data_IF_196177119580
#
_entry.id   IF_196177119580
#
_cell.length_a   1.000
_cell.length_b   1.000
_cell.length_c   1.000
_cell.angle_alpha   90.00
_cell.angle_beta   90.00
_cell.angle_gamma   90.00
#
_symmetry.space_group_name_H-M   'P 1'
#
loop_
_entity.id
_entity.type
_entity.pdbx_description
1 polymer ?
#
# COMPACT_ATOMS: atom_id res chain seq x y z
N UNK A 1 -7.96 11.81 -4.56
CA UNK A 1 -8.86 10.99 -3.55
C UNK A 1 -8.49 10.24 -2.85
N UNK A 2 -9.47 10.36 -1.29
CA UNK A 2 -9.05 9.46 -0.40
C UNK A 2 -10.24 8.66 0.43
N UNK A 3 -10.05 7.67 0.94
CA UNK A 3 -11.24 7.18 1.37
C UNK A 3 -11.41 6.45 3.01
N UNK A 4 -11.93 6.98 4.05
CA UNK A 4 -11.53 6.41 5.16
C UNK A 4 -11.82 4.75 5.31
N UNK A 5 -11.67 4.15 6.28
CA UNK A 5 -11.96 2.75 6.91
C UNK A 5 -13.81 2.95 6.67
N UNK A 6 -14.28 1.83 6.17
CA UNK A 6 -15.76 2.19 5.55
C UNK A 6 -16.26 0.63 5.30
N UNK A 7 -17.30 0.31 5.60
CA UNK A 7 -18.27 -0.42 5.03
C UNK A 7 -19.06 -0.37 3.96
N UNK A 8 -19.10 0.92 3.54
CA UNK A 8 -19.97 1.44 2.28
C UNK A 8 -19.19 1.21 0.95
N UNK A 9 -19.19 -0.53 0.67
CA UNK A 9 -19.17 -0.90 -0.43
C UNK A 9 -19.43 -0.02 -1.73
N UNK A 10 -20.54 0.18 -1.77
CA UNK A 10 -20.69 1.21 -3.05
C UNK A 10 -20.18 2.71 -3.00
N UNK A 11 -19.87 3.62 -1.91
CA UNK A 11 -18.75 4.42 -1.77
C UNK A 11 -17.33 4.23 -1.94
N UNK A 12 -16.84 3.18 -1.66
CA UNK A 12 -15.40 2.64 -2.05
C UNK A 12 -15.47 2.26 -3.40
N UNK A 13 -16.30 1.29 -3.68
CA UNK A 13 -16.54 1.25 -5.72
C UNK A 13 -16.19 2.76 -5.95
N UNK A 14 -17.11 3.70 -6.03
CA UNK A 14 -17.27 5.00 -6.67
C UNK A 14 -15.89 5.43 -6.87
N UNK A 15 -15.24 5.56 -5.28
CA UNK A 15 -13.61 5.83 -5.20
C UNK A 15 -12.33 5.42 -5.71
N UNK A 16 -12.73 4.12 -6.05
CA UNK A 16 -11.62 3.14 -7.36
C UNK A 16 -11.84 3.73 -8.31
N UNK A 17 -13.43 3.70 -9.09
CA UNK A 17 -13.43 4.38 -10.43
C UNK A 17 -12.81 5.37 -11.03
N UNK A 18 -13.01 6.40 -9.47
CA UNK A 18 -12.64 7.83 -10.13
C UNK A 18 -10.86 8.03 -9.49
N UNK A 19 -10.32 7.08 -9.70
CA UNK A 19 -8.77 6.93 -9.59
C UNK A 19 -8.43 7.11 -11.33
N UNK A 20 -7.44 8.49 -11.25
CA UNK A 20 -6.86 8.68 -12.28
C UNK A 20 -4.97 8.95 -11.83
N UNK A 21 -4.24 8.46 -12.96
CA UNK A 21 -2.88 8.22 -12.74
C UNK A 21 -2.13 9.60 -13.01
N UNK A 22 -1.32 10.74 -12.47
CA UNK A 22 -0.76 11.84 -12.70
C UNK A 22 -0.03 11.76 -11.74
N UNK A 23 1.51 12.62 -12.14
CA UNK A 23 2.34 12.72 -10.99
C UNK A 23 3.29 11.70 -11.12
N UNK A 24 3.99 11.56 -9.46
CA UNK A 24 5.02 10.84 -8.88
C UNK A 24 4.35 9.74 -7.99
N UNK A 25 5.09 8.66 -8.43
CA UNK A 25 4.81 7.50 -7.40
C UNK A 25 5.09 7.32 -5.91
N UNK A 26 4.30 8.26 -4.81
CA UNK A 26 4.77 8.17 -3.55
C UNK A 26 4.25 7.50 -2.61
N UNK A 27 4.97 5.98 -2.66
CA UNK A 27 4.75 4.88 -1.90
C UNK A 27 4.84 5.29 -0.33
N UNK A 28 5.75 6.11 -0.18
CA UNK A 28 6.19 6.71 1.48
C UNK A 28 4.64 6.93 1.78
N UNK A 29 4.48 8.38 1.59
CA UNK A 29 3.07 8.52 1.68
C UNK A 29 1.80 7.79 1.63
N UNK A 30 1.62 6.63 0.54
CA UNK A 30 0.39 6.06 0.61
C UNK A 30 0.58 4.93 1.99
N UNK A 31 1.71 4.79 1.96
CA UNK A 31 1.96 3.66 3.48
C UNK A 31 1.98 4.40 4.78
N UNK A 32 2.14 5.74 5.02
CA UNK A 32 1.78 6.72 6.20
C UNK A 32 0.48 6.50 6.28
N UNK A 33 0.00 7.16 5.12
CA UNK A 33 -1.49 6.98 5.41
C UNK A 33 -2.14 6.41 5.97
N UNK A 34 -1.91 5.14 5.45
CA UNK A 34 -2.49 3.93 5.66
C UNK A 34 -2.51 2.99 6.65
N UNK A 35 -1.07 3.22 7.46
CA UNK A 35 -0.75 2.82 8.51
C UNK A 35 -1.44 3.66 9.81
N UNK A 36 -1.59 5.31 9.24
CA UNK A 36 -2.64 5.91 10.51
C UNK A 36 -4.15 5.32 10.46
N UNK A 37 -4.57 5.15 9.33
CA UNK A 37 -5.96 4.88 9.28
C UNK A 37 -6.01 3.29 10.14
N UNK A 38 -5.22 2.55 9.44
CA UNK A 38 -5.24 1.20 9.89
C UNK A 38 -5.06 1.36 11.67
N UNK A 39 -4.50 2.06 12.82
CA UNK A 39 -4.36 2.49 13.58
C UNK A 39 -5.08 3.83 14.56
N UNK A 40 -6.48 4.21 13.72
CA UNK A 40 -7.23 5.30 13.90
C UNK A 40 -8.20 4.61 14.90
N UNK A 41 -9.06 5.48 15.48
CA UNK A 41 -10.45 5.42 15.91
C UNK A 41 -11.03 4.59 15.14
N UNK A 42 -11.23 4.89 13.53
CA UNK A 42 -12.05 4.18 12.59
C UNK A 42 -11.73 2.68 12.57
N UNK A 43 -10.48 1.89 12.83
CA UNK A 43 -10.00 1.21 12.94
C UNK A 43 -10.62 0.02 13.28
N UNK A 44 -11.61 -1.29 13.04
CA UNK A 44 -11.91 -1.85 13.86
C UNK A 44 -11.35 -3.09 14.72
N UNK A 45 -11.92 -2.66 16.02
CA UNK A 45 -10.61 -3.22 17.18
C UNK A 45 -10.90 -5.26 17.08
N UNK A 46 -12.04 -5.44 16.63
CA UNK A 46 -11.88 -7.12 16.42
C UNK A 46 -11.37 -7.77 15.43
N UNK A 47 -10.66 -6.49 14.36
CA UNK A 47 -10.29 -7.42 13.10
C UNK A 47 -8.54 -6.93 13.02
N UNK A 48 -8.14 -8.02 11.77
CA UNK A 48 -6.36 -8.13 11.55
C UNK A 48 -6.25 -6.94 11.08
N UNK A 49 -5.53 -5.81 11.51
CA UNK A 49 -5.26 -4.62 10.13
C UNK A 49 -3.92 -5.22 9.15
N UNK A 50 -4.70 -5.19 8.23
CA UNK A 50 -3.62 -5.08 6.49
C UNK A 50 -3.90 -4.18 5.79
N UNK A 51 -2.64 -3.96 5.25
CA UNK A 51 -2.76 -3.13 4.01
C UNK A 51 -2.25 -3.62 3.32
N UNK A 52 -2.57 -3.51 1.62
CA UNK A 52 -2.73 -3.92 0.31
C UNK A 52 -2.10 -2.94 -0.56
N UNK A 53 -0.87 -2.74 -0.52
CA UNK A 53 -0.29 -1.41 -1.77
C UNK A 53 -0.08 -2.26 -2.94
N UNK A 54 -0.90 -1.58 -4.06
CA UNK A 54 -0.63 -1.68 -5.70
C UNK A 54 -0.29 -0.43 -5.92
N UNK A 55 0.81 -1.13 -6.80
CA UNK A 55 1.77 -0.12 -7.75
C UNK A 55 2.37 -1.00 -8.99
N UNK A 56 2.65 -0.15 -9.75
CA UNK A 56 3.43 -0.50 -11.50
C UNK A 56 4.32 0.48 -11.43
N UNK A 57 4.72 1.44 -10.57
CA UNK A 57 5.75 2.40 -10.67
C UNK A 57 6.74 2.29 -9.37
N UNK A 58 7.82 2.98 -9.66
CA UNK A 58 9.08 2.81 -8.54
C UNK A 58 9.11 3.99 -7.37
N UNK A 59 9.05 4.07 -6.02
CA UNK A 59 8.75 4.69 -5.17
C UNK A 59 9.88 5.85 -5.83
N UNK A 60 9.62 7.03 -5.99
CA UNK A 60 10.57 8.48 -6.55
C UNK A 60 10.10 9.61 -6.16
N UNK A 61 9.43 9.99 -5.03
CA UNK A 61 8.66 10.98 -3.94
C UNK A 61 9.24 10.75 -2.14
N UNK A 62 9.88 12.24 -2.00
CA UNK A 62 10.09 12.04 -0.50
C UNK A 62 8.58 12.54 0.36
N UNK A 63 9.08 11.75 1.19
CA UNK A 63 7.58 12.41 2.81
C UNK A 63 7.77 12.85 3.70
N UNK A 64 6.94 14.10 4.30
CA UNK A 64 7.39 14.21 5.77
C UNK A 64 6.74 13.52 6.20
N UNK A 65 7.41 12.03 6.79
CA UNK A 65 6.66 11.43 7.84
C UNK A 65 5.95 11.60 8.93
N UNK A 66 5.63 13.12 9.65
CA UNK A 66 5.06 13.69 10.38
C UNK A 66 3.72 13.94 10.12
N UNK A 67 3.46 14.31 8.77
CA UNK A 67 2.51 14.80 7.76
C UNK A 67 1.93 13.63 7.10
N UNK A 68 2.19 12.78 7.04
CA UNK A 68 2.40 11.54 5.50
C UNK A 68 2.06 12.83 3.89
N UNK A 69 2.71 13.74 4.16
CA UNK A 69 2.43 14.55 2.77
C UNK A 69 3.49 14.60 1.96
N UNK A 70 3.21 14.79 0.96
CA UNK A 70 5.04 14.66 -0.15
C UNK A 70 5.78 15.93 0.56
N UNK A 71 6.77 15.84 0.49
CA UNK A 71 7.65 17.32 0.88
C UNK A 71 7.67 18.36 -0.19
N UNK A 72 6.85 19.29 -0.31
CA UNK A 72 7.04 20.67 -0.93
C UNK A 72 8.29 21.01 -1.85
N UNK A 73 8.13 20.78 -2.83
CA UNK A 73 9.58 21.38 -4.17
C UNK A 73 10.21 20.15 -4.62
N UNK A 74 10.19 18.84 -3.78
CA UNK A 74 10.71 17.34 -4.16
C UNK A 74 10.63 16.86 -5.41
N UNK A 75 9.47 17.13 -5.73
CA UNK A 75 8.87 16.70 -7.13
C UNK A 75 9.36 15.25 -7.27
N UNK A 76 9.24 14.33 -8.37
CA UNK A 76 9.52 12.97 -8.68
C UNK A 76 11.03 13.24 -8.60
N UNK A 77 11.42 13.08 -6.83
CA UNK A 77 12.92 12.87 -6.35
C UNK A 77 13.30 11.94 -6.86
N UNK A 78 14.69 11.77 -6.37
CA UNK A 78 15.60 10.33 -6.99
C UNK A 78 14.97 8.50 -6.07
N UNK A 79 14.96 8.13 -6.77
CA UNK A 79 14.40 6.34 -6.28
C UNK A 79 15.42 6.07 -5.54
N UNK A 80 16.24 6.43 -5.23
CA UNK A 80 16.99 5.42 -3.80
C UNK A 80 15.98 6.78 -2.46
N UNK A 81 15.73 7.52 -2.66
CA UNK A 81 15.28 8.58 -1.10
C UNK A 81 13.75 7.94 -1.37
N UNK A 82 12.99 8.05 -2.18
CA UNK A 82 11.80 7.54 -2.39
C UNK A 82 11.62 5.83 -1.47
N UNK A 83 12.61 5.01 -1.73
CA UNK A 83 12.22 3.97 -1.76
C UNK A 83 13.02 3.98 -0.17
N UNK A 84 14.20 4.77 0.03
CA UNK A 84 14.40 4.81 1.92
C UNK A 84 13.45 5.19 2.85
N UNK A 85 12.25 6.02 2.33
CA UNK A 85 11.08 6.70 3.10
C UNK A 85 10.31 5.60 3.00
N UNK A 86 10.38 5.05 1.80
CA UNK A 86 9.12 3.94 1.94
C UNK A 86 9.07 2.34 2.70
N UNK A 87 11.03 2.39 3.03
CA UNK A 87 11.31 1.31 3.84
C UNK A 87 10.88 1.62 5.27
N UNK A 88 11.62 2.63 5.36
CA UNK A 88 11.31 3.81 6.97
C UNK A 88 9.42 3.39 7.22
N UNK A 89 8.53 3.61 6.13
CA UNK A 89 7.75 3.29 6.89
C UNK A 89 6.84 1.55 6.59
N UNK A 90 7.22 0.84 5.83
CA UNK A 90 7.37 -0.75 6.02
C UNK A 90 7.83 -0.62 7.72
N UNK A 91 9.12 -0.49 8.13
CA UNK A 91 9.42 -1.08 9.22
C UNK A 91 8.18 -0.02 10.47
N UNK A 92 7.51 0.63 9.77
CA UNK A 92 6.81 1.71 11.24
C UNK A 92 5.45 0.47 11.15
N UNK A 93 5.25 -0.09 10.13
CA UNK A 93 3.63 -0.75 9.67
C UNK A 93 4.32 -1.94 10.47
N UNK A 94 5.14 -2.51 10.41
CA UNK A 94 5.91 -3.60 10.91
C UNK A 94 5.94 -3.40 12.54
N UNK A 95 6.37 -2.77 13.27
CA UNK A 95 6.19 -2.47 14.40
C UNK A 95 4.72 -1.91 14.98
N UNK A 96 3.60 -1.30 14.16
CA UNK A 96 2.35 -1.44 14.69
C UNK A 96 1.48 -2.78 14.39
N UNK A 97 2.39 -3.78 14.01
CA UNK A 97 1.97 -5.07 14.09
C UNK A 97 1.00 -5.32 12.76
N UNK A 98 1.15 -4.27 11.81
CA UNK A 98 0.49 -4.49 10.58
C UNK A 98 1.02 -5.07 9.66
N UNK A 99 0.00 -6.39 8.97
CA UNK A 99 0.58 -6.87 7.41
C UNK A 99 0.70 -5.96 6.31
N UNK A 100 1.77 -6.27 6.00
CA UNK A 100 1.58 -5.05 4.08
C UNK A 100 1.84 -6.35 2.97
N UNK A 101 0.70 -6.37 2.58
CA UNK A 101 0.79 -7.43 0.93
C UNK A 101 1.25 -5.94 0.31
N UNK A 102 2.10 -6.76 -0.81
CA UNK A 102 2.35 -5.97 -2.38
C UNK A 102 1.69 -6.59 -3.39
N UNK A 103 1.42 -5.89 -3.83
CA UNK A 103 1.01 -6.49 -5.57
C UNK A 103 1.84 -5.33 -6.90
N UNK A 104 2.80 -5.96 -7.33
CA UNK A 104 3.44 -5.28 -8.76
C UNK A 104 2.13 -5.27 -10.19
N UNK A 105 1.65 -4.11 -10.17
CA UNK A 105 0.60 -4.46 -11.36
C UNK A 105 1.63 -4.17 -13.21
N UNK A 106 1.09 -4.93 -13.65
CA UNK A 106 1.29 -4.37 -15.51
C UNK A 106 3.06 -5.43 -15.80
N UNK A 107 3.04 -5.27 -16.78
CA UNK A 107 4.27 -5.97 -17.66
C UNK A 107 5.30 -4.90 -18.12
N UNK A 108 5.22 -3.58 -17.28
CA UNK A 108 5.82 -2.60 -17.86
C UNK A 108 7.28 -2.59 -17.61
N UNK A 109 8.71 -2.29 -17.87
CA UNK A 109 9.70 -2.20 -17.54
C UNK A 109 9.99 -1.69 -15.95
N UNK A 110 9.38 -0.60 -15.85
CA UNK A 110 9.34 -0.32 -14.51
C UNK A 110 8.41 -1.26 -13.68
N UNK A 111 7.36 -1.42 -13.85
CA UNK A 111 7.05 -2.97 -12.79
C UNK A 111 7.83 -4.01 -12.56
N UNK A 112 8.62 -4.21 -13.06
CA UNK A 112 9.39 -5.21 -13.42
C UNK A 112 10.34 -4.55 -12.43
N UNK A 113 10.84 -3.64 -12.73
CA UNK A 113 12.16 -3.00 -12.14
C UNK A 113 11.49 -3.22 -10.28
N UNK A 114 10.37 -2.65 -10.02
CA UNK A 114 9.40 -1.89 -8.62
C UNK A 114 9.98 -3.25 -7.88
N UNK A 115 9.38 -4.71 -8.56
CA UNK A 115 9.33 -5.98 -7.99
C UNK A 115 10.43 -6.16 -7.15
N UNK A 116 11.60 -6.58 -7.08
CA UNK A 116 12.57 -6.23 -6.01
C UNK A 116 12.16 -5.75 -4.67
N UNK A 117 11.64 -4.44 -4.88
CA UNK A 117 11.37 -3.24 -3.80
C UNK A 117 10.20 -3.65 -3.00
N UNK A 118 9.26 -3.82 -4.21
CA UNK A 118 7.73 -3.86 -3.62
C UNK A 118 7.80 -5.43 -2.25
N UNK A 119 8.68 -6.54 -3.16
CA UNK A 119 8.70 -7.79 -2.34
C UNK A 119 9.74 -7.52 -1.08
N UNK A 120 10.80 -6.42 -0.85
CA UNK A 120 11.29 -6.09 0.21
C UNK A 120 10.40 -5.88 1.51
N UNK A 121 9.44 -4.85 0.98
CA UNK A 121 9.25 -4.08 1.80
C UNK A 121 7.96 -4.90 2.38
N UNK A 122 7.31 -5.82 1.62
CA UNK A 122 6.34 -6.93 2.02
C UNK A 122 6.89 -8.21 3.16
N UNK A 123 7.81 -7.94 2.78
CA UNK A 123 8.81 -9.18 3.91
C UNK A 123 9.38 -8.11 5.05
N UNK A 124 9.14 -7.26 5.49
CA UNK A 124 9.45 -6.65 6.16
C UNK A 124 8.82 -6.67 7.24
N UNK A 125 7.45 -6.29 7.13
CA UNK A 125 5.97 -7.10 7.73
C UNK A 125 6.01 -8.16 8.12
N UNK A 126 6.52 -8.84 7.18
CA UNK A 126 5.90 -10.40 7.24
C UNK A 126 4.77 -10.66 6.54
N UNK A 127 4.24 -10.07 5.40
CA UNK A 127 3.16 -9.94 4.19
C UNK A 127 3.96 -11.02 3.09
N UNK A 128 3.57 -10.80 1.95
CA UNK A 128 3.70 -10.96 0.62
C UNK A 128 3.37 -10.56 -0.53
N UNK A 129 4.80 -10.67 -1.61
CA UNK A 129 4.32 -9.81 -2.93
C UNK A 129 3.71 -10.83 -3.69
N UNK A 130 2.99 -10.09 -4.58
CA UNK A 130 2.44 -11.04 -5.58
C UNK A 130 2.77 -10.32 -7.31
N UNK A 131 2.72 -10.35 -7.84
CA UNK A 131 2.85 -9.65 -9.16
C UNK A 131 1.34 -9.92 -10.34
N UNK A 132 0.87 -9.18 -10.79
CA UNK A 132 -0.78 -9.41 -11.22
C UNK A 132 -0.20 -8.24 -12.43
N UNK A 133 0.27 -9.40 -13.53
CA UNK A 133 0.26 -8.55 -14.70
C UNK A 133 -0.50 -8.70 -15.68
N UNK A 134 -1.90 -9.21 -15.10
CA UNK A 134 -2.74 -9.23 -15.93
C UNK A 134 -4.14 -8.83 -15.12
N UNK A 135 -5.64 -8.14 -15.47
CA UNK A 135 -6.59 -8.23 -14.22
C UNK A 135 -6.91 -9.49 -13.93
N UNK A 136 -6.87 -10.89 -14.66
CA UNK A 136 -7.32 -11.64 -14.11
C UNK A 136 -6.33 -12.52 -13.24
N UNK A 137 -5.23 -12.03 -13.00
CA UNK A 137 -4.11 -12.33 -11.65
C UNK A 137 -4.81 -11.72 -10.44
N UNK A 138 -5.17 -10.23 -10.62
CA UNK A 138 -5.19 -9.56 -9.82
C UNK A 138 -6.29 -9.51 -8.55
N UNK A 139 -7.46 -10.25 -9.96
CA UNK A 139 -8.34 -10.67 -8.80
C UNK A 139 -7.86 -12.29 -8.32
N UNK A 140 -7.89 -12.76 -8.71
CA UNK A 140 -6.72 -14.20 -7.89
C UNK A 140 -6.31 -14.08 -6.72
N UNK A 141 -5.33 -12.94 -6.67
CA UNK A 141 -4.75 -12.26 -5.67
C UNK A 141 -5.95 -11.73 -4.43
N UNK A 142 -6.59 -11.01 -5.57
CA UNK A 142 -7.61 -10.62 -4.04
C UNK A 142 -7.92 -11.75 -2.95
N UNK A 143 -8.55 -12.53 -4.14
CA UNK A 143 -9.39 -13.90 -3.58
C UNK A 143 -8.09 -14.39 -2.55
N UNK A 144 -6.93 -14.60 -3.20
CA UNK A 144 -5.97 -15.34 -1.72
C UNK A 144 -5.80 -14.75 -1.06
N UNK A 145 -5.64 -13.59 -0.83
CA UNK A 145 -5.64 -12.36 0.13
C UNK A 145 -6.67 -12.65 1.11
N UNK A 146 -7.89 -12.52 0.56
CA UNK A 146 -9.19 -12.96 1.76
C UNK A 146 -9.28 -13.77 2.40
N UNK A 147 -8.56 -14.62 1.55
CA UNK A 147 -8.77 -16.32 2.38
C UNK A 147 -7.24 -16.39 3.64
N UNK A 148 -6.42 -15.76 3.44
CA UNK A 148 -5.36 -15.75 4.03
C UNK A 148 -5.37 -14.88 5.67
N UNK A 149 -6.42 -13.27 5.59
CA UNK A 149 -6.62 -12.13 6.62
C UNK A 149 -7.41 -13.59 7.61
N UNK A 150 -6.70 -13.46 8.94
CA UNK A 150 -7.82 -14.78 9.33
C UNK A 150 -8.93 -13.75 10.33
N UNK A 151 -9.87 -14.74 10.17
CA UNK A 151 -11.60 -13.47 10.75
C UNK A 151 -11.18 -14.27 11.82
N UNK A 152 -11.39 -13.24 12.37
CA UNK A 152 -11.42 -13.21 13.82
C UNK A 152 -12.76 -13.18 14.45
N UNK A 153 -13.35 -14.27 14.92
CA UNK A 153 -14.56 -14.61 15.96
C UNK A 153 -14.02 -13.72 16.78
N UNK A 154 -14.91 -12.70 16.42
CA UNK A 154 -15.58 -11.84 18.23
C UNK A 154 -16.47 -13.20 19.10
N UNK A 155 -16.41 -13.71 19.83
CA UNK A 155 -16.73 -14.44 21.01
C UNK A 155 -17.77 -13.21 21.46
#
# INVERSE_FOLDING_TARGET
>A
MDAELTDDFAGVKTAIAGLSADGCTNIAAALCVARREATSSNANPGAVPVIVLLSDGIANTRVDHSTCEEISGSGCASTTDGKNDARRQADEIAKAGIVLYTISLGKTTDAVKAVPFMKEIANLTGGKHFSAPTTADLEAIFIEISQKIPAVLVE
#
